data_IF_163491693223
#
_entry.id   IF_163491693223
#
_cell.length_a   1.000
_cell.length_b   1.000
_cell.length_c   1.000
_cell.angle_alpha   90.00
_cell.angle_beta   90.00
_cell.angle_gamma   90.00
#
_symmetry.space_group_name_H-M   'P 1'
#
loop_
_entity.id
_entity.type
_entity.pdbx_description
1 polymer ?
#
# COMPACT_ATOMS: atom_id res chain seq x y z
N UNK A 1 24.92 58.96 18.00
CA UNK A 1 25.06 57.27 18.15
C UNK A 1 24.58 56.60 16.92
N UNK A 2 25.37 55.69 16.20
CA UNK A 2 25.40 55.39 14.73
C UNK A 2 24.61 53.88 15.12
N UNK A 3 23.88 53.72 14.97
CA UNK A 3 23.50 52.23 14.93
C UNK A 3 23.70 51.13 13.50
N UNK A 4 24.48 50.31 13.72
CA UNK A 4 25.15 49.28 13.04
C UNK A 4 24.23 48.68 12.79
N UNK A 5 23.21 48.35 11.59
CA UNK A 5 22.50 47.21 11.21
C UNK A 5 23.83 46.51 10.49
N UNK A 6 23.64 45.26 10.98
CA UNK A 6 24.23 43.87 10.43
C UNK A 6 23.32 43.48 8.89
N UNK A 7 23.66 43.47 7.66
CA UNK A 7 22.93 42.61 7.37
C UNK A 7 22.64 41.32 7.46
N UNK A 8 20.88 41.06 7.98
CA UNK A 8 20.86 39.33 7.87
C UNK A 8 21.45 38.76 5.96
N UNK A 9 22.36 37.89 6.06
CA UNK A 9 22.76 36.92 5.10
C UNK A 9 21.48 35.82 5.13
N UNK A 10 20.78 35.75 4.45
CA UNK A 10 19.79 34.88 3.73
C UNK A 10 20.46 33.62 3.13
N UNK A 11 20.75 32.85 3.72
CA UNK A 11 21.44 31.45 3.20
C UNK A 11 20.50 31.01 2.45
N UNK A 12 20.45 31.26 1.17
CA UNK A 12 19.61 30.50 0.12
C UNK A 12 19.79 29.34 0.37
N UNK A 13 17.85 28.40 0.96
CA UNK A 13 18.01 27.13 0.80
C UNK A 13 18.37 26.56 -0.89
N UNK A 14 19.54 25.81 -0.98
CA UNK A 14 19.99 25.26 -2.08
C UNK A 14 18.49 24.49 -2.58
N UNK A 15 18.42 24.35 -3.58
CA UNK A 15 16.75 23.87 -4.17
C UNK A 15 17.12 22.50 -4.48
N UNK A 16 17.09 21.30 -4.19
CA UNK A 16 17.74 20.27 -4.59
C UNK A 16 16.95 19.49 -5.51
N UNK A 17 17.26 19.47 -7.14
CA UNK A 17 16.27 19.44 -7.83
C UNK A 17 16.28 17.49 -7.45
N UNK A 18 14.60 17.38 -7.70
CA UNK A 18 14.60 15.75 -8.17
C UNK A 18 14.91 14.91 -9.28
N UNK A 19 15.76 13.43 -8.99
CA UNK A 19 16.12 13.19 -10.17
C UNK A 19 15.25 11.69 -10.43
N UNK A 20 14.42 11.92 -10.20
CA UNK A 20 13.13 10.74 -10.37
C UNK A 20 12.89 10.55 -11.93
N UNK A 21 13.10 11.07 -12.61
CA UNK A 21 12.57 11.14 -14.47
C UNK A 21 14.10 9.61 -14.71
N UNK A 22 15.67 10.51 -14.38
CA UNK A 22 16.39 9.84 -14.14
C UNK A 22 16.57 8.34 -13.82
N UNK A 23 16.08 7.84 -12.66
CA UNK A 23 15.71 6.94 -12.08
C UNK A 23 14.74 5.93 -12.73
N UNK A 24 13.84 6.48 -12.93
CA UNK A 24 12.69 5.79 -13.78
C UNK A 24 12.80 5.05 -15.24
N UNK A 25 13.84 5.83 -16.05
CA UNK A 25 14.48 6.02 -16.99
C UNK A 25 15.65 4.55 -16.88
N UNK A 26 16.36 4.80 -15.89
CA UNK A 26 17.44 4.05 -15.44
C UNK A 26 16.55 2.50 -15.04
N UNK A 27 15.56 2.37 -14.38
CA UNK A 27 15.37 1.33 -14.06
C UNK A 27 14.44 0.34 -15.00
N UNK A 28 13.91 1.41 -15.90
CA UNK A 28 13.24 1.31 -17.31
C UNK A 28 14.20 0.45 -18.30
N UNK A 29 15.46 0.96 -18.24
CA UNK A 29 16.02 0.94 -19.17
C UNK A 29 16.59 -1.02 -19.05
N UNK A 30 16.53 -1.67 -17.49
CA UNK A 30 17.00 -2.32 -17.22
C UNK A 30 15.95 -3.73 -17.55
N UNK A 31 15.05 -3.18 -17.16
CA UNK A 31 13.62 -4.26 -17.45
C UNK A 31 13.55 -4.32 -19.47
N UNK A 32 13.49 -3.16 -19.99
CA UNK A 32 13.91 -3.59 -21.57
C UNK A 32 15.20 -4.43 -21.93
N UNK A 33 16.25 -4.02 -21.23
CA UNK A 33 17.32 -4.76 -21.50
C UNK A 33 17.38 -6.52 -21.04
N UNK A 34 16.45 -7.02 -20.41
CA UNK A 34 15.90 -8.28 -19.48
C UNK A 34 14.75 -8.52 -20.31
N UNK A 35 14.35 -7.94 -21.35
CA UNK A 35 13.14 -8.39 -22.24
C UNK A 35 12.00 -8.28 -21.13
N UNK A 36 11.82 -7.60 -20.12
CA UNK A 36 10.44 -7.90 -19.28
C UNK A 36 9.39 -7.30 -19.81
N UNK A 37 8.09 -7.69 -20.27
CA UNK A 37 6.93 -6.85 -20.45
C UNK A 37 6.46 -6.32 -19.10
N UNK A 38 6.55 -5.09 -19.53
CA UNK A 38 5.87 -4.19 -18.46
C UNK A 38 4.93 -2.99 -18.82
N UNK A 39 4.39 -2.41 -17.75
CA UNK A 39 3.01 -1.28 -17.95
C UNK A 39 3.54 -0.57 -17.44
N UNK A 40 3.49 0.82 -17.71
CA UNK A 40 4.03 2.18 -17.22
C UNK A 40 2.26 2.57 -16.32
N UNK A 41 2.06 3.44 -15.44
CA UNK A 41 1.10 4.50 -14.97
C UNK A 41 -0.48 4.07 -15.16
N UNK A 42 -0.61 4.82 -16.78
CA UNK A 42 -1.75 4.84 -17.20
C UNK A 42 -2.23 3.11 -17.78
N UNK A 43 -1.45 2.54 -18.45
CA UNK A 43 -1.47 1.31 -19.45
C UNK A 43 -1.25 0.47 -18.41
N UNK A 44 -3.08 -0.36 -19.13
CA UNK A 44 -3.68 -1.47 -18.43
C UNK A 44 -2.46 -2.66 -18.51
N UNK A 45 -2.64 -3.34 -17.29
CA UNK A 45 -2.13 -5.04 -16.72
C UNK A 45 -3.00 -6.32 -17.36
N UNK A 46 -3.82 -6.11 -16.18
CA UNK A 46 -5.33 -6.81 -16.82
C UNK A 46 -6.52 -6.44 -16.13
N UNK A 47 -7.32 -6.66 -16.03
CA UNK A 47 -8.57 -6.41 -15.51
C UNK A 47 -8.76 -6.21 -13.79
N UNK A 48 -8.23 -7.29 -13.32
CA UNK A 48 -8.21 -7.44 -12.30
C UNK A 48 -7.40 -6.91 -11.22
N UNK A 49 -6.41 -6.57 -12.05
CA UNK A 49 -5.15 -5.79 -11.10
C UNK A 49 -5.44 -4.24 -10.95
N UNK A 50 -6.00 -3.97 -12.20
CA UNK A 50 -6.34 -2.32 -12.61
C UNK A 50 -7.64 -1.91 -11.63
N UNK A 51 -8.59 -2.74 -11.83
CA UNK A 51 -9.55 -2.68 -10.97
C UNK A 51 -9.82 -2.52 -9.33
N UNK A 52 -8.36 -3.74 -8.61
CA UNK A 52 -7.97 -3.51 -7.76
C UNK A 52 -7.40 -1.91 -6.82
N UNK A 53 -6.27 -1.68 -7.96
CA UNK A 53 -5.84 -0.63 -7.29
C UNK A 53 -6.90 1.06 -7.72
N UNK A 54 -7.78 0.47 -8.54
CA UNK A 54 -9.11 1.92 -8.70
C UNK A 54 -10.00 1.56 -7.36
N UNK A 55 -9.80 1.00 -6.98
CA UNK A 55 -10.82 0.34 -5.74
C UNK A 55 -10.58 0.69 -5.04
N UNK A 56 -9.52 0.76 -3.83
CA UNK A 56 -8.44 0.96 -3.05
C UNK A 56 -8.23 2.66 -2.60
N UNK A 57 -8.05 2.77 -1.25
CA UNK A 57 -7.67 4.28 -1.36
C UNK A 57 -6.68 4.62 -1.76
N UNK A 58 -7.09 5.97 -2.14
CA UNK A 58 -5.70 6.79 -3.00
C UNK A 58 -4.43 6.90 -2.22
N UNK A 59 -2.87 6.78 -2.63
CA UNK A 59 -2.00 7.27 -1.95
C UNK A 59 -2.06 8.82 -1.67
N UNK A 60 -3.37 9.54 -2.19
CA UNK A 60 -3.56 11.20 -1.93
C UNK A 60 -4.89 11.39 -1.39
N UNK A 61 -5.19 9.98 -0.41
CA UNK A 61 -6.87 10.12 0.08
C UNK A 61 -7.95 10.00 -0.87
N UNK A 62 -9.21 9.56 -0.25
CA UNK A 62 -10.39 9.60 -1.56
C UNK A 62 -10.12 8.20 -1.76
N UNK A 63 -10.56 7.61 -2.80
CA UNK A 63 -10.97 6.23 -3.22
C UNK A 63 -10.12 6.62 -5.03
N UNK A 64 -10.08 5.29 -5.22
CA UNK A 64 -8.95 5.44 -6.47
C UNK A 64 -7.69 6.20 -6.80
N UNK A 65 -7.12 6.11 -8.30
CA UNK A 65 -6.15 6.90 -8.71
C UNK A 65 -5.01 6.20 -8.23
N UNK A 66 -4.75 4.86 -8.05
CA UNK A 66 -3.65 4.14 -7.57
C UNK A 66 -3.15 4.24 -8.96
N UNK A 67 -1.57 4.54 -9.28
CA UNK A 67 -1.03 4.59 -10.16
C UNK A 67 0.64 3.89 -10.01
N UNK A 68 1.15 3.18 -9.71
CA UNK A 68 2.61 2.17 -9.97
C UNK A 68 2.98 3.00 -11.05
N UNK A 69 4.38 3.72 -10.90
CA UNK A 69 4.92 3.76 -12.01
C UNK A 69 5.34 2.72 -12.99
N UNK A 70 5.36 1.54 -11.93
CA UNK A 70 5.51 0.12 -13.23
C UNK A 70 4.83 -0.89 -12.91
N UNK A 71 4.09 -1.56 -13.77
CA UNK A 71 3.52 -2.82 -13.49
C UNK A 71 3.76 -3.84 -14.23
N UNK A 72 3.71 -5.38 -13.45
CA UNK A 72 4.39 -6.41 -14.15
C UNK A 72 3.41 -7.57 -13.25
N UNK A 73 3.21 -8.71 -14.05
CA UNK A 73 3.09 -9.80 -13.93
C UNK A 73 3.81 -11.14 -14.59
N UNK A 74 4.28 -11.30 -13.34
CA UNK A 74 5.75 -12.49 -13.54
C UNK A 74 4.91 -13.59 -13.99
N UNK A 75 5.78 -15.14 -14.49
CA UNK A 75 5.71 -16.53 -13.97
C UNK A 75 6.65 -17.04 -13.81
N UNK A 76 6.36 -17.78 -12.81
CA UNK A 76 7.33 -19.09 -12.07
C UNK A 76 7.61 -19.71 -13.29
N UNK A 77 8.31 -21.07 -13.81
CA UNK A 77 8.38 -22.14 -13.89
C UNK A 77 7.21 -23.38 -13.66
N UNK A 78 6.23 -23.35 -12.59
CA UNK A 78 5.20 -23.51 -12.58
C UNK A 78 3.83 -22.86 -12.80
N UNK A 79 3.76 -21.77 -13.61
CA UNK A 79 3.10 -21.02 -14.30
C UNK A 79 2.26 -20.24 -13.03
N UNK A 80 2.70 -20.09 -11.90
CA UNK A 80 2.05 -19.28 -10.94
C UNK A 80 2.20 -18.06 -10.93
N UNK A 81 1.76 -16.64 -11.11
CA UNK A 81 1.37 -15.42 -11.19
C UNK A 81 1.79 -14.52 -9.83
N UNK A 82 2.82 -13.50 -10.25
CA UNK A 82 3.06 -12.48 -9.33
C UNK A 82 3.16 -11.74 -9.95
N UNK A 83 2.39 -10.38 -9.29
CA UNK A 83 1.94 -9.25 -9.40
C UNK A 83 3.50 -8.34 -8.67
N UNK A 84 4.47 -7.56 -9.92
CA UNK A 84 5.09 -6.81 -9.29
C UNK A 84 4.95 -5.40 -9.60
N UNK A 85 5.14 -4.51 -8.21
CA UNK A 85 4.52 -3.27 -8.35
C UNK A 85 6.17 -2.43 -8.30
N UNK A 86 6.35 -1.52 -8.95
CA UNK A 86 7.75 -0.47 -8.79
C UNK A 86 7.34 1.04 -8.32
N UNK A 87 7.65 1.41 -7.36
CA UNK A 87 7.56 2.81 -7.44
C UNK A 87 9.18 3.44 -7.18
N UNK A 88 9.60 4.70 -8.06
CA UNK A 88 10.31 5.38 -7.96
C UNK A 88 10.23 6.82 -7.66
N UNK A 89 11.75 7.03 -6.52
CA UNK A 89 11.82 8.38 -6.42
C UNK A 89 13.20 9.00 -6.79
N UNK A 90 13.25 10.43 -6.59
CA UNK A 90 14.13 11.36 -7.24
C UNK A 90 15.11 11.69 -5.73
N UNK A 91 15.26 11.19 -4.94
CA UNK A 91 15.95 12.15 -3.79
C UNK A 91 16.65 11.00 -2.45
N UNK A 92 17.70 11.35 -1.99
CA UNK A 92 18.63 10.79 -1.07
C UNK A 92 17.15 9.97 0.10
N UNK A 93 17.99 9.44 0.67
CA UNK A 93 17.23 8.79 2.00
C UNK A 93 15.51 8.67 1.60
N UNK A 94 15.16 8.30 0.41
CA UNK A 94 13.58 8.01 0.12
C UNK A 94 13.52 6.72 -0.61
N UNK A 95 14.30 5.82 0.25
CA UNK A 95 14.07 4.37 -0.08
C UNK A 95 12.73 3.92 0.30
N UNK A 96 13.00 3.69 2.11
CA UNK A 96 11.84 3.45 2.97
C UNK A 96 11.84 4.13 3.78
N UNK A 97 10.64 4.71 4.83
CA UNK A 97 10.71 4.92 6.25
C UNK A 97 9.69 3.72 6.80
N UNK A 98 10.43 3.36 7.75
CA UNK A 98 10.29 2.40 8.86
C UNK A 98 9.97 2.50 10.05
N UNK A 99 8.38 2.09 11.04
CA UNK A 99 8.52 2.57 12.30
C UNK A 99 9.03 2.09 13.29
N UNK A 100 9.32 2.43 14.37
CA UNK A 100 9.84 2.27 15.67
C UNK A 100 9.93 0.83 16.09
N UNK A 101 9.33 -0.05 15.68
CA UNK A 101 8.48 -1.36 15.50
C UNK A 101 9.40 -2.19 14.27
N UNK A 102 9.96 -1.72 13.14
CA UNK A 102 10.74 -2.25 11.99
C UNK A 102 9.71 -2.31 11.02
N UNK A 103 8.43 -1.83 10.90
CA UNK A 103 7.37 -2.16 10.19
C UNK A 103 7.14 -1.04 9.05
N UNK A 104 7.18 -1.13 8.29
CA UNK A 104 6.69 0.24 7.06
C UNK A 104 5.47 0.96 7.75
N UNK A 105 6.14 2.28 8.10
CA UNK A 105 5.11 2.87 8.25
C UNK A 105 4.48 4.07 7.80
N UNK A 106 3.63 3.50 7.04
CA UNK A 106 2.08 3.80 6.25
C UNK A 106 1.10 4.14 7.36
N UNK A 107 1.08 3.98 8.43
CA UNK A 107 0.07 4.84 9.01
C UNK A 107 0.52 5.50 10.09
N UNK A 108 0.54 6.33 10.40
CA UNK A 108 0.06 7.29 11.57
C UNK A 108 0.43 7.15 13.35
N UNK A 109 0.36 7.37 14.23
CA UNK A 109 0.18 7.13 15.34
C UNK A 109 -1.12 6.90 16.26
N UNK A 110 -1.66 8.11 15.14
CA UNK A 110 -3.56 7.19 15.49
C UNK A 110 -4.26 6.00 14.29
N UNK A 111 -3.16 5.39 13.75
CA UNK A 111 -3.57 4.65 12.65
C UNK A 111 -4.31 4.87 11.64
N UNK A 112 -3.91 6.09 11.39
CA UNK A 112 -4.54 6.69 9.84
C UNK A 112 -3.55 6.69 8.62
N UNK A 113 -3.94 6.59 7.69
CA UNK A 113 -3.24 6.28 6.48
C UNK A 113 -2.05 7.93 6.36
N UNK A 114 -0.90 7.34 6.71
CA UNK A 114 -0.03 8.71 6.61
C UNK A 114 0.37 8.54 5.07
N UNK A 115 -0.47 9.23 4.20
CA UNK A 115 -0.31 10.05 2.92
C UNK A 115 1.82 10.24 2.56
N UNK A 116 1.85 11.27 3.70
CA UNK A 116 3.13 11.50 3.49
C UNK A 116 4.38 10.57 3.21
N UNK A 117 4.14 9.80 4.03
CA UNK A 117 4.70 8.32 4.09
C UNK A 117 5.18 7.68 2.85
N UNK A 118 3.31 6.77 2.07
CA UNK A 118 3.42 6.43 1.31
C UNK A 118 3.84 7.11 -0.16
N UNK A 119 3.69 8.75 -0.08
CA UNK A 119 4.15 9.91 -1.51
C UNK A 119 5.77 9.66 -1.37
N UNK A 120 6.44 9.98 -0.11
CA UNK A 120 7.29 10.20 -0.02
C UNK A 120 8.60 9.33 -0.09
N UNK A 121 8.25 8.19 0.11
CA UNK A 121 8.87 6.63 0.23
C UNK A 121 9.02 5.66 -0.95
N UNK A 122 9.46 5.17 -1.39
CA UNK A 122 9.28 4.16 -2.95
C UNK A 122 8.95 2.86 -2.49
N UNK A 123 9.38 2.50 -1.38
CA UNK A 123 9.05 1.60 -0.77
C UNK A 123 7.76 1.07 -0.10
N UNK A 124 7.05 2.17 0.39
CA UNK A 124 6.08 2.94 0.85
C UNK A 124 4.87 3.33 -0.08
N UNK A 125 5.46 3.41 -0.77
CA UNK A 125 4.05 3.44 -1.65
C UNK A 125 3.99 2.06 -2.56
N UNK A 126 5.26 1.71 -3.01
CA UNK A 126 4.95 -0.30 -3.84
C UNK A 126 3.95 -0.82 -2.51
N UNK A 127 4.34 -0.55 -1.27
CA UNK A 127 3.33 -1.95 -0.28
C UNK A 127 2.41 -1.05 -0.95
N UNK A 128 1.71 -0.13 0.09
CA UNK A 128 0.48 0.56 -0.45
C UNK A 128 -0.04 0.24 -1.73
N UNK A 129 0.57 -0.14 -2.90
CA UNK A 129 -0.09 -0.71 -4.07
C UNK A 129 -0.51 -1.96 -3.88
N UNK A 130 0.81 -3.09 -3.67
CA UNK A 130 0.73 -4.31 -2.94
C UNK A 130 -0.50 -4.60 -2.19
N UNK A 131 -0.86 -3.51 -1.01
CA UNK A 131 -1.84 -3.87 -0.41
C UNK A 131 -3.52 -4.06 -0.81
N UNK A 132 -3.39 -3.26 -2.11
CA UNK A 132 -4.33 -2.93 -2.83
C UNK A 132 -4.47 -4.36 -3.62
N UNK A 133 -3.94 -5.12 -4.30
CA UNK A 133 -4.16 -6.15 -4.89
C UNK A 133 -4.22 -7.04 -3.63
N UNK A 134 -3.41 -7.04 -2.62
CA UNK A 134 -3.80 -8.19 -1.17
C UNK A 134 -5.21 -8.26 -1.16
N UNK A 135 -6.07 -7.26 -0.80
CA UNK A 135 -7.12 -7.33 -0.48
C UNK A 135 -8.18 -7.23 -1.55
N UNK A 136 -7.81 -7.05 -3.36
CA UNK A 136 -9.10 -7.11 -3.72
C UNK A 136 -8.71 -8.17 -5.42
N UNK A 137 -7.82 -9.00 -5.34
CA UNK A 137 -7.48 -9.93 -5.86
C UNK A 137 -7.27 -11.36 -5.35
N UNK A 138 -6.99 -12.39 -6.17
CA UNK A 138 -6.84 -13.71 -5.86
C UNK A 138 -5.04 -13.97 -5.86
N UNK A 139 -4.23 -12.91 -6.20
CA UNK A 139 -2.84 -13.28 -6.28
C UNK A 139 -2.97 -13.50 -4.57
N UNK A 140 -1.94 -14.22 -4.19
CA UNK A 140 -1.26 -14.61 -2.74
C UNK A 140 -0.21 -13.73 -2.22
N UNK A 141 0.80 -14.14 -3.22
CA UNK A 141 1.73 -13.26 -2.96
C UNK A 141 2.06 -12.10 -4.22
N UNK A 142 2.67 -10.72 -3.40
CA UNK A 142 2.48 -9.49 -4.20
C UNK A 142 4.38 -9.49 -3.98
N UNK A 143 5.11 -8.81 -5.25
CA UNK A 143 6.44 -8.22 -5.07
C UNK A 143 6.16 -6.56 -4.96
N UNK A 144 6.92 -6.04 -4.33
CA UNK A 144 6.79 -4.40 -3.97
C UNK A 144 8.37 -4.07 -3.63
N UNK A 145 8.34 -3.50 -5.25
CA UNK A 145 9.41 -2.80 -5.61
C UNK A 145 9.88 -1.07 -5.39
N UNK A 146 10.49 -0.56 -4.31
CA UNK A 146 10.93 0.71 -4.13
C UNK A 146 12.63 0.97 -5.13
N UNK A 147 12.85 2.11 -5.75
CA UNK A 147 13.32 2.22 -6.36
C UNK A 147 13.70 3.94 -6.17
N UNK A 148 14.60 4.33 -5.30
CA UNK A 148 15.41 5.89 -5.54
C UNK A 148 17.02 6.28 -5.91
N UNK A 149 16.69 7.36 -5.96
CA UNK A 149 18.39 7.93 -6.20
C UNK A 149 18.41 9.57 -6.35
N UNK A 150 19.85 9.26 -6.20
CA UNK A 150 20.13 11.41 -6.28
C UNK A 150 21.55 11.56 -7.14
N UNK A 151 21.77 12.73 -7.24
CA UNK A 151 23.33 12.90 -8.11
C UNK A 151 23.95 13.32 -6.58
N UNK A 152 25.18 12.86 -6.81
CA UNK A 152 26.46 13.76 -5.70
C UNK A 152 26.55 14.78 -6.36
N UNK A 153 26.79 15.81 -5.51
CA UNK A 153 26.80 17.37 -5.27
C UNK A 153 27.91 17.84 -6.29
N UNK A 154 29.45 16.63 -5.89
CA UNK A 154 30.55 16.85 -6.11
C UNK A 154 30.66 16.62 -7.54
N UNK A 155 30.18 15.65 -8.16
CA UNK A 155 30.75 14.41 -9.43
C UNK A 155 30.02 14.94 -10.24
N UNK A 156 28.50 14.86 -10.11
CA UNK A 156 27.14 14.42 -10.76
C UNK A 156 26.99 13.39 -10.47
N UNK A 157 27.55 12.14 -10.32
CA UNK A 157 27.34 10.96 -10.72
C UNK A 157 26.11 10.52 -10.51
N UNK A 158 24.97 10.04 -10.62
CA UNK A 158 23.88 9.19 -10.24
C UNK A 158 24.06 7.96 -9.62
N UNK A 159 23.76 8.01 -7.72
CA UNK A 159 23.41 7.23 -7.45
C UNK A 159 21.86 6.25 -7.42
N UNK A 160 21.74 5.26 -7.15
CA UNK A 160 20.41 4.36 -6.67
C UNK A 160 20.55 3.41 -5.67
N UNK A 161 19.38 3.44 -4.76
CA UNK A 161 18.72 2.30 -4.17
C UNK A 161 18.06 1.86 -4.45
N UNK A 162 17.96 0.33 -4.38
CA UNK A 162 16.81 -0.75 -4.59
C UNK A 162 16.46 -1.61 -3.38
N UNK A 163 15.20 -1.61 -2.96
CA UNK A 163 14.55 -2.22 -2.02
C UNK A 163 13.49 -3.05 -2.73
N UNK A 164 13.38 -4.62 -1.81
CA UNK A 164 12.59 -5.67 -2.48
C UNK A 164 11.62 -6.27 -1.14
N UNK A 165 10.72 -5.77 -0.89
CA UNK A 165 9.65 -6.62 -0.22
C UNK A 165 8.25 -7.35 -0.78
N UNK A 166 7.95 -8.52 -0.07
CA UNK A 166 7.52 -9.23 -0.42
C UNK A 166 6.17 -9.31 0.55
N UNK A 167 5.13 -9.36 -0.36
CA UNK A 167 3.87 -8.14 0.27
C UNK A 167 3.06 -10.10 0.05
N UNK A 168 1.96 -10.59 1.28
CA UNK A 168 1.13 -11.80 1.33
C UNK A 168 0.46 -11.51 2.42
N UNK A 169 -0.65 -12.53 2.36
CA UNK A 169 -1.57 -12.52 3.56
C UNK A 169 -0.86 -12.94 5.01
N UNK A 170 -0.11 -13.69 4.58
CA UNK A 170 0.91 -14.91 5.49
C UNK A 170 1.49 -14.02 6.63
N UNK A 171 2.29 -12.54 6.09
CA UNK A 171 2.71 -11.43 6.37
C UNK A 171 1.64 -10.26 6.58
N UNK A 172 0.48 -10.67 6.62
CA UNK A 172 -0.61 -9.70 7.10
C UNK A 172 -0.56 -8.13 6.36
N UNK A 173 0.12 -8.23 4.76
CA UNK A 173 0.26 -6.89 4.06
C UNK A 173 1.34 -5.79 5.08
N UNK A 174 1.85 -6.15 5.96
CA UNK A 174 2.79 -5.73 6.50
C UNK A 174 4.36 -5.63 5.48
N UNK A 175 4.12 -6.07 4.71
CA UNK A 175 5.72 -6.69 4.04
C UNK A 175 6.77 -7.34 4.47
N UNK A 176 7.45 -8.16 3.86
CA UNK A 176 8.72 -8.15 4.35
C UNK A 176 9.58 -8.36 3.66
N UNK A 177 10.78 -7.72 4.15
CA UNK A 177 12.20 -7.69 3.11
C UNK A 177 12.86 -8.59 2.47
N UNK A 178 12.83 -9.00 1.21
CA UNK A 178 13.56 -10.28 0.76
C UNK A 178 15.11 -9.79 0.43
N UNK A 179 15.53 -8.48 0.01
CA UNK A 179 17.04 -8.23 0.21
C UNK A 179 17.35 -7.05 -0.49
N UNK A 180 18.68 -6.95 -0.68
CA UNK A 180 19.55 -6.12 -1.25
C UNK A 180 19.62 -5.90 -2.69
N UNK A 181 19.25 -5.30 -4.11
CA UNK A 181 20.11 -5.70 -5.12
C UNK A 181 20.23 -4.28 -5.90
N UNK A 182 21.21 -4.52 -6.82
CA UNK A 182 22.37 -3.64 -7.14
C UNK A 182 21.35 -2.94 -8.54
N UNK A 183 20.38 -4.00 -9.16
CA UNK A 183 19.56 -3.76 -10.50
C UNK A 183 17.98 -4.59 -10.55
N UNK A 184 17.38 -4.98 -11.62
CA UNK A 184 16.71 -5.47 -11.35
C UNK A 184 16.67 -6.78 -12.63
N UNK A 185 17.56 -7.43 -12.10
CA UNK A 185 18.16 -8.72 -12.51
C UNK A 185 17.62 -9.49 -12.51
N UNK A 186 17.09 -10.01 -10.96
CA UNK A 186 16.20 -10.89 -10.36
C UNK A 186 14.99 -11.17 -11.10
N UNK A 187 14.19 -9.78 -12.09
CA UNK A 187 13.39 -9.92 -12.04
C UNK A 187 13.44 -10.78 -13.44
N UNK A 188 14.42 -10.95 -14.32
CA UNK A 188 14.47 -11.49 -15.68
C UNK A 188 14.08 -12.80 -15.40
N UNK A 189 13.42 -13.42 -17.00
CA UNK A 189 13.60 -15.07 -17.11
C UNK A 189 14.51 -15.64 -16.14
N UNK A 190 15.65 -15.86 -16.61
CA UNK A 190 16.38 -16.40 -16.03
C UNK A 190 16.63 -16.98 -14.67
N UNK A 191 16.44 -15.45 -13.51
CA UNK A 191 16.94 -15.82 -12.63
C UNK A 191 15.77 -15.79 -11.72
N UNK A 192 14.37 -15.01 -12.01
CA UNK A 192 13.00 -15.31 -11.25
C UNK A 192 12.28 -16.41 -10.50
N UNK A 193 12.73 -17.88 -11.10
CA UNK A 193 12.49 -18.73 -10.28
C UNK A 193 13.39 -18.43 -8.65
N UNK A 194 14.63 -18.22 -8.73
CA UNK A 194 15.86 -18.19 -7.95
C UNK A 194 15.47 -17.23 -6.75
N UNK A 195 14.70 -16.36 -7.40
CA UNK A 195 14.40 -14.92 -6.65
C UNK A 195 12.86 -15.72 -6.08
N UNK A 196 12.28 -15.84 -6.39
CA UNK A 196 10.57 -16.59 -6.32
C UNK A 196 11.25 -18.15 -4.89
N UNK A 197 12.11 -18.32 -5.17
CA UNK A 197 12.63 -19.37 -4.12
C UNK A 197 13.51 -18.58 -2.88
N UNK A 198 13.75 -17.82 -2.72
CA UNK A 198 14.43 -16.99 -1.94
C UNK A 198 12.68 -16.18 -1.28
N UNK A 199 11.72 -15.84 -1.55
CA UNK A 199 11.04 -15.29 -1.64
C UNK A 199 10.19 -16.50 -0.66
N UNK A 200 9.93 -17.61 -1.32
CA UNK A 200 9.32 -18.64 -0.76
C UNK A 200 9.54 -19.63 0.71
N UNK A 201 10.97 -19.04 1.22
CA UNK A 201 11.88 -18.87 1.96
C UNK A 201 11.76 -18.17 3.04
N UNK A 202 11.21 -17.14 3.27
CA UNK A 202 10.97 -15.93 4.15
C UNK A 202 9.11 -15.94 4.68
N UNK A 203 9.79 -16.89 6.31
CA UNK A 203 9.21 -16.90 7.32
C UNK A 203 9.16 -15.97 8.43
N UNK A 204 8.29 -15.46 8.67
CA UNK A 204 8.42 -14.59 9.54
C UNK A 204 8.28 -15.39 11.35
N UNK A 205 9.25 -15.30 12.01
CA UNK A 205 9.75 -15.76 13.70
C UNK A 205 8.30 -15.63 14.33
N UNK A 206 8.00 -16.67 15.05
CA UNK A 206 6.64 -16.71 15.89
C UNK A 206 6.67 -15.16 16.69
N UNK A 207 7.30 -14.78 17.34
CA UNK A 207 7.89 -13.25 17.77
C UNK A 207 7.37 -11.77 17.00
N UNK A 208 7.41 -12.17 15.76
CA UNK A 208 7.75 -11.53 14.61
C UNK A 208 5.62 -11.15 14.04
N UNK A 209 5.44 -12.60 13.98
CA UNK A 209 4.21 -12.71 13.80
C UNK A 209 3.31 -11.93 14.89
N UNK A 210 3.67 -12.42 16.18
CA UNK A 210 2.97 -11.96 16.98
C UNK A 210 2.71 -10.28 17.24
N UNK A 211 4.03 -9.94 17.28
CA UNK A 211 4.16 -8.10 16.94
C UNK A 211 3.24 -7.49 16.14
N UNK A 212 3.27 -8.48 14.79
CA UNK A 212 2.04 -7.67 13.68
C UNK A 212 1.16 -7.92 13.94
N UNK A 213 0.09 -8.91 14.59
CA UNK A 213 -1.21 -9.30 14.93
C UNK A 213 -1.17 -8.34 16.11
N UNK A 214 -0.25 -8.15 16.87
CA UNK A 214 -0.80 -7.24 18.14
C UNK A 214 -1.15 -5.65 17.48
N UNK A 215 -0.30 -5.25 17.07
CA UNK A 215 -0.29 -3.86 16.18
C UNK A 215 -1.83 -3.96 15.02
N UNK A 216 -2.58 -5.33 14.67
CA UNK A 216 -3.40 -5.24 13.78
C UNK A 216 -4.87 -5.34 14.55
N UNK A 217 -4.23 -5.98 16.00
CA UNK A 217 -5.54 -5.60 16.67
C UNK A 217 -5.83 -4.48 17.86
N UNK A 218 -4.72 -3.92 17.93
CA UNK A 218 -4.72 -2.11 18.13
C UNK A 218 -5.50 -1.26 17.42
N UNK A 219 -4.76 -1.37 16.18
CA UNK A 219 -5.23 -1.17 15.03
C UNK A 219 -6.78 -0.91 14.91
N UNK A 220 -7.66 -2.27 15.31
CA UNK A 220 -8.97 -2.60 14.93
C UNK A 220 -9.50 -2.02 16.27
N UNK A 221 -9.09 -2.12 17.39
CA UNK A 221 -9.84 -1.52 18.72
C UNK A 221 -9.58 -0.13 18.36
N UNK A 222 -8.90 0.43 17.84
CA UNK A 222 -8.72 1.85 17.62
C UNK A 222 -10.18 2.17 16.67
N UNK A 223 -9.95 1.58 15.85
CA UNK A 223 -11.29 1.97 14.43
C UNK A 223 -12.85 1.60 15.16
N UNK A 224 -13.02 0.46 16.07
CA UNK A 224 -13.94 0.17 16.30
C UNK A 224 -14.56 1.20 17.62
N UNK A 225 -13.43 1.37 18.14
CA UNK A 225 -13.95 2.53 19.54
C UNK A 225 -14.35 4.07 18.65
N UNK A 226 -13.37 4.39 17.47
CA UNK A 226 -14.14 5.57 16.93
C UNK A 226 -15.30 5.41 16.37
N UNK A 227 -15.87 4.30 15.61
CA UNK A 227 -16.83 4.18 14.91
C UNK A 227 -17.94 4.47 15.85
N UNK A 228 -17.75 3.19 17.15
CA UNK A 228 -19.33 3.55 17.94
C UNK A 228 -19.07 5.05 18.75
N UNK A 229 -18.12 5.73 18.50
CA UNK A 229 -18.12 7.23 19.39
C UNK A 229 -18.81 7.55 18.25
N UNK A 230 -18.79 7.89 16.38
CA UNK A 230 -19.17 8.63 15.42
C UNK A 230 -20.59 8.10 15.33
N UNK A 231 -20.81 6.63 15.94
CA UNK A 231 -22.29 6.31 15.92
C UNK A 231 -23.38 6.99 17.16
N UNK A 232 -22.36 7.25 18.03
CA UNK A 232 -23.09 7.79 19.77
C UNK A 232 -23.67 9.61 19.64
N UNK A 233 -22.10 10.27 18.62
CA UNK A 233 -22.75 10.97 18.30
C UNK A 233 -24.08 11.19 17.30
N UNK A 234 -24.17 10.81 16.57
CA UNK A 234 -25.17 11.37 15.32
C UNK A 234 -26.64 9.98 15.51
N UNK A 235 -26.37 9.56 16.44
CA UNK A 235 -27.27 8.18 16.31
C UNK A 235 -28.05 8.72 17.96
N UNK A 236 -28.44 9.46 18.48
CA UNK A 236 -28.37 9.84 20.15
C UNK A 236 -29.50 8.69 20.66
N UNK A 237 -31.01 8.02 19.71
CA UNK A 237 -31.50 7.02 19.97
C UNK A 237 -31.16 5.43 20.44
N UNK A 238 -29.33 5.33 20.23
CA UNK A 238 -29.38 4.19 20.69
C UNK A 238 -29.01 3.68 21.62
N UNK A 239 -29.07 2.84 22.38
CA UNK A 239 -28.51 2.40 23.53
C UNK A 239 -26.67 1.61 23.07
N UNK A 240 -26.10 1.90 24.47
CA UNK A 240 -24.90 1.17 23.49
C UNK A 240 -25.00 -0.35 23.10
N UNK A 241 -25.45 -1.40 23.40
CA UNK A 241 -26.16 -2.49 23.29
C UNK A 241 -26.42 -2.41 21.66
N UNK A 242 -27.27 -1.52 21.21
CA UNK A 242 -27.82 -1.20 19.99
C UNK A 242 -26.56 -0.38 18.93
N UNK A 243 -26.02 -0.27 19.60
CA UNK A 243 -24.24 0.05 18.66
C UNK A 243 -23.99 -0.70 18.37
N UNK A 244 -23.42 -1.30 19.64
CA UNK A 244 -22.56 -2.67 19.19
C UNK A 244 -22.98 -3.68 18.25
N UNK A 245 -24.58 -3.53 18.37
CA UNK A 245 -25.19 -5.03 17.28
C UNK A 245 -24.95 -4.36 16.30
N UNK A 246 -25.16 -2.88 16.12
CA UNK A 246 -25.14 -2.20 14.46
C UNK A 246 -23.97 -2.49 13.77
N UNK A 247 -22.75 -2.69 14.88
CA UNK A 247 -21.18 -2.54 14.30
C UNK A 247 -20.97 -3.63 14.10
N UNK A 248 -21.32 -4.83 15.09
CA UNK A 248 -21.20 -6.40 14.62
C UNK A 248 -21.69 -6.95 13.55
N UNK A 249 -23.21 -6.46 13.16
CA UNK A 249 -24.33 -6.58 11.78
C UNK A 249 -23.23 -6.22 10.31
N UNK A 250 -23.07 -4.49 10.85
CA UNK A 250 -22.24 -4.12 9.60
C UNK A 250 -21.18 -4.41 9.05
N UNK A 251 -20.04 -5.35 10.11
CA UNK A 251 -19.05 -5.91 10.13
C UNK A 251 -19.22 -7.50 9.57
N UNK A 252 -20.17 -8.42 9.75
CA UNK A 252 -20.44 -9.27 9.34
C UNK A 252 -20.97 -9.07 8.05
N UNK A 253 -21.67 -7.94 7.64
CA UNK A 253 -22.20 -7.81 6.09
C UNK A 253 -21.20 -7.34 5.09
N UNK A 254 -19.70 -7.15 5.63
CA UNK A 254 -18.74 -6.92 5.08
C UNK A 254 -18.08 -7.98 4.31
N UNK A 255 -18.17 -9.23 4.69
CA UNK A 255 -17.64 -10.42 5.00
C UNK A 255 -17.81 -11.09 3.86
N UNK A 256 -19.52 -11.45 3.63
CA UNK A 256 -19.86 -12.05 2.52
C UNK A 256 -19.99 -13.78 2.66
N UNK A 257 -20.60 -14.64 1.75
CA UNK A 257 -20.59 -15.80 1.86
C UNK A 257 -19.89 -16.23 0.53
N UNK A 258 -19.04 -17.18 0.63
CA UNK A 258 -19.15 -17.55 -0.82
C UNK A 258 -19.62 -18.31 -1.45
N UNK A 259 -19.51 -18.10 -3.01
CA UNK A 259 -20.46 -18.92 -3.52
C UNK A 259 -22.46 -18.46 -2.96
N UNK A 260 -22.25 -17.23 -2.34
CA UNK A 260 -24.03 -17.61 -1.77
C UNK A 260 -24.61 -16.07 -1.45
N UNK A 261 -23.38 -15.47 -1.23
CA UNK A 261 -23.70 -13.91 -0.92
C UNK A 261 -22.49 -13.29 -1.06
N UNK A 262 -23.15 -12.16 -1.65
CA UNK A 262 -21.82 -11.15 -2.20
C UNK A 262 -21.62 -10.54 -0.90
N UNK A 263 -20.26 -9.85 -0.26
CA UNK A 263 -19.98 -9.17 0.47
C UNK A 263 -20.73 -7.70 0.45
N UNK A 264 -20.85 -6.71 1.71
CA UNK A 264 -21.43 -5.51 1.36
C UNK A 264 -20.51 -4.38 0.83
N UNK A 265 -21.03 -4.05 -0.57
CA UNK A 265 -20.36 -3.06 -1.19
C UNK A 265 -20.75 -1.41 -0.60
N UNK A 266 -19.74 -0.64 -0.13
CA UNK A 266 -20.12 0.71 0.36
C UNK A 266 -20.93 1.62 -1.23
N UNK A 267 -20.90 1.34 -2.20
CA UNK A 267 -22.03 1.45 -3.43
C UNK A 267 -23.31 1.10 -3.09
N UNK A 268 -23.77 0.28 -2.25
CA UNK A 268 -24.98 -0.45 -2.01
C UNK A 268 -26.03 0.85 -1.05
N UNK A 269 -25.03 1.60 -0.22
CA UNK A 269 -25.05 2.32 1.11
C UNK A 269 -25.38 3.75 0.36
N UNK A 270 -26.81 4.07 -0.01
CA UNK A 270 -27.01 5.35 -1.03
C UNK A 270 -27.92 6.18 0.46
N UNK A 271 -27.69 6.05 1.32
CA UNK A 271 -28.35 7.08 2.18
C UNK A 271 -30.23 7.55 2.04
N UNK A 272 -30.72 6.12 1.02
CA UNK A 272 -32.20 6.39 1.06
C UNK A 272 -33.14 5.99 2.16
N UNK A 273 -34.03 6.83 2.24
CA UNK A 273 -34.97 6.89 3.48
C UNK A 273 -36.28 6.20 2.75
N UNK A 274 -36.20 5.44 1.69
CA UNK A 274 -37.29 4.85 1.49
C UNK A 274 -36.95 3.14 1.66
N UNK A 275 -38.60 2.60 2.25
CA UNK A 275 -38.55 1.33 2.81
C UNK A 275 -37.80 0.50 2.07
N UNK A 276 -37.31 -0.92 2.28
CA UNK A 276 -36.72 -1.81 1.56
C UNK A 276 -35.37 -1.50 0.86
N UNK A 277 -35.26 -0.13 0.94
CA UNK A 277 -33.66 0.22 0.48
C UNK A 277 -32.88 1.38 1.09
N UNK A 278 -33.33 1.08 2.24
CA UNK A 278 -32.72 2.05 3.18
C UNK A 278 -31.28 1.35 3.46
N UNK A 279 -30.43 1.75 4.35
CA UNK A 279 -28.99 1.14 4.44
C UNK A 279 -28.98 0.07 5.04
N UNK A 280 -29.71 0.29 6.30
CA UNK A 280 -30.11 -0.42 7.19
C UNK A 280 -31.05 -1.56 6.57
N UNK A 281 -31.60 -2.02 6.14
CA UNK A 281 -32.48 -2.30 5.13
C UNK A 281 -31.57 -3.20 4.34
N UNK A 282 -30.29 -2.94 3.86
CA UNK A 282 -29.65 -3.54 3.02
C UNK A 282 -28.81 -4.65 3.94
N UNK A 283 -27.97 -3.82 4.93
CA UNK A 283 -26.80 -4.61 5.89
C UNK A 283 -28.22 -5.47 6.17
N UNK A 284 -29.39 -5.55 7.07
CA UNK A 284 -30.14 -6.57 7.33
C UNK A 284 -30.09 -7.71 6.30
N UNK A 285 -30.60 -7.22 5.31
CA UNK A 285 -30.72 -8.63 3.94
C UNK A 285 -29.74 -9.33 3.74
N UNK A 286 -28.44 -8.87 4.14
CA UNK A 286 -26.76 -9.22 4.04
C UNK A 286 -26.67 -10.27 5.60
N UNK A 287 -26.89 -9.96 6.75
CA UNK A 287 -26.50 -10.40 7.74
C UNK A 287 -27.88 -11.67 8.01
N UNK A 288 -29.22 -11.69 7.39
CA UNK A 288 -30.09 -12.61 7.53
C UNK A 288 -29.71 -14.02 7.16
N UNK A 289 -29.14 -13.88 6.43
CA UNK A 289 -28.30 -15.43 5.61
C UNK A 289 -27.59 -16.12 6.47
N UNK A 290 -26.81 -15.55 7.30
CA UNK A 290 -25.73 -16.07 8.38
C UNK A 290 -26.81 -16.14 9.61
#
# INVERSE_FOLDING_TARGET
MRSDQRPATSKSRKVVKSVEPDIAELGNSWLRSYGIDYKLEQARLNTEIDNALDTYFSKNGGAGGNRPDVKLLLKDKYDRQYPVLIEYKGYKDKLIKLGSNGIIENKDSRKEWNFKNINGYAVNGAVHYANALLQFTNYPDIIAVGMTGWRDEDTGQLHHEIGVWHVSKNNLGVGQRVGEYTDLSFLSAENFDEFINKVSLLNLSPEELEKIKASKEEEMDTRLSRLNNDIYQTEKGLSESDRVYLVVATVIATLGIPGQLAPLDKKELTSSTEEGVRDGDIIFRKIRIF
#
